data_IF_648726917570
#
_entry.id   IF_648726917570
#
_cell.length_a   1.000
_cell.length_b   1.000
_cell.length_c   1.000
_cell.angle_alpha   90.00
_cell.angle_beta   90.00
_cell.angle_gamma   90.00
#
_symmetry.space_group_name_H-M   'P 1'
#
loop_
_entity.id
_entity.type
_entity.pdbx_description
1 polymer ?
#
# COMPACT_ATOMS: atom_id res chain seq x y z
N UNK A 1 -16.39 -59.78 -12.78
CA UNK A 1 -17.24 -59.25 -13.40
C UNK A 1 -17.81 -57.96 -13.66
N UNK A 2 -18.05 -57.39 -14.95
CA UNK A 2 -18.25 -56.65 -15.73
C UNK A 2 -18.92 -55.17 -15.24
N UNK A 3 -18.83 -54.16 -15.65
CA UNK A 3 -19.45 -53.68 -17.05
C UNK A 3 -18.66 -52.39 -17.15
N UNK A 4 -17.20 -51.90 -18.41
CA UNK A 4 -17.17 -50.54 -18.93
C UNK A 4 -18.55 -50.05 -19.73
N UNK A 5 -18.37 -48.79 -19.65
CA UNK A 5 -19.51 -47.94 -20.46
C UNK A 5 -18.31 -46.84 -21.34
N UNK A 6 -18.12 -46.84 -22.55
CA UNK A 6 -17.50 -46.11 -22.79
C UNK A 6 -18.64 -44.79 -23.36
N UNK A 7 -18.83 -43.97 -23.46
CA UNK A 7 -19.59 -42.77 -24.44
C UNK A 7 -18.79 -42.00 -24.59
N UNK A 8 -19.74 -41.71 -26.22
CA UNK A 8 -18.67 -40.72 -27.59
C UNK A 8 -18.75 -39.34 -27.01
N UNK A 9 -17.82 -38.69 -27.85
CA UNK A 9 -17.59 -37.40 -28.16
C UNK A 9 -18.59 -37.02 -29.27
N UNK A 10 -19.06 -35.57 -29.14
CA UNK A 10 -20.05 -35.28 -30.54
C UNK A 10 -19.41 -33.78 -30.24
N UNK A 11 -18.80 -33.83 -31.54
CA UNK A 11 -18.55 -32.17 -31.78
C UNK A 11 -19.92 -31.48 -32.48
N UNK A 12 -20.51 -30.18 -32.44
CA UNK A 12 -21.21 -29.60 -32.74
C UNK A 12 -20.56 -28.11 -33.00
N UNK A 13 -19.86 -27.83 -34.16
CA UNK A 13 -19.31 -26.92 -34.93
C UNK A 13 -20.91 -26.07 -35.27
N UNK A 14 -21.48 -24.38 -34.87
CA UNK A 14 -22.00 -23.97 -35.41
C UNK A 14 -21.46 -22.40 -35.72
N UNK A 15 -22.01 -22.18 -37.09
CA UNK A 15 -21.28 -21.23 -37.88
C UNK A 15 -22.87 -20.47 -37.69
N UNK A 16 -22.44 -19.02 -37.39
CA UNK A 16 -23.04 -17.73 -37.08
C UNK A 16 -22.83 -16.74 -38.12
N UNK A 17 -23.18 -16.54 -38.83
CA UNK A 17 -22.86 -15.27 -39.93
C UNK A 17 -22.78 -13.67 -38.89
N UNK A 18 -22.64 -13.24 -39.70
CA UNK A 18 -22.36 -11.57 -39.69
C UNK A 18 -24.02 -10.84 -39.77
N UNK A 19 -24.05 -9.75 -38.99
CA UNK A 19 -24.81 -9.03 -39.35
C UNK A 19 -24.58 -7.68 -39.08
N UNK A 20 -24.55 -6.68 -40.16
CA UNK A 20 -23.70 -5.09 -40.17
C UNK A 20 -24.96 -4.53 -39.44
N UNK A 21 -24.70 -3.83 -38.21
CA UNK A 21 -25.67 -2.73 -38.10
C UNK A 21 -24.89 -1.27 -37.34
N UNK A 22 -25.29 -0.36 -38.48
CA UNK A 22 -24.68 1.15 -38.06
C UNK A 22 -25.33 1.40 -37.11
N UNK A 23 -24.69 1.98 -36.20
CA UNK A 23 -25.80 2.66 -35.01
C UNK A 23 -23.92 3.85 -33.95
N UNK A 24 -23.72 5.10 -34.81
CA UNK A 24 -23.79 6.41 -34.01
C UNK A 24 -24.21 6.66 -32.90
N UNK A 25 -23.62 6.71 -31.78
CA UNK A 25 -23.67 7.66 -31.06
C UNK A 25 -22.42 8.01 -29.55
N UNK A 26 -22.21 8.86 -29.98
CA UNK A 26 -21.62 9.88 -28.72
C UNK A 26 -19.90 9.06 -28.34
N UNK A 27 -19.00 10.41 -28.86
CA UNK A 27 -17.62 10.10 -28.20
C UNK A 27 -17.93 10.55 -26.39
N UNK A 28 -17.74 9.52 -25.92
CA UNK A 28 -16.40 9.52 -24.19
C UNK A 28 -15.52 9.45 -24.32
N UNK A 29 -14.59 10.59 -24.42
CA UNK A 29 -13.10 9.83 -23.93
C UNK A 29 -12.29 9.74 -22.65
N UNK A 30 -13.21 8.19 -22.55
CA UNK A 30 -12.92 7.51 -21.89
C UNK A 30 -11.19 7.27 -22.42
N UNK A 31 -10.34 6.63 -21.28
CA UNK A 31 -9.24 6.59 -21.98
C UNK A 31 -9.25 5.16 -21.88
N UNK A 32 -9.29 4.68 -23.44
CA UNK A 32 -9.80 3.35 -23.94
C UNK A 32 -8.27 2.48 -23.62
N UNK A 33 -8.76 2.03 -22.91
CA UNK A 33 -7.63 0.95 -21.94
C UNK A 33 -7.91 -0.64 -23.25
N UNK A 34 -6.26 -0.30 -23.83
CA UNK A 34 -6.32 -1.78 -25.37
C UNK A 34 -6.95 -2.42 -23.87
N UNK A 35 -8.06 -3.61 -25.17
CA UNK A 35 -7.86 -4.71 -24.16
C UNK A 35 -6.58 -5.54 -24.46
N UNK A 36 -5.88 -6.15 -23.48
CA UNK A 36 -4.64 -6.77 -23.74
C UNK A 36 -4.77 -8.14 -24.03
N UNK A 37 -4.57 -8.86 -25.36
CA UNK A 37 -4.27 -10.14 -25.24
C UNK A 37 -3.53 -10.70 -24.55
N UNK A 38 -3.70 -11.89 -23.54
CA UNK A 38 -2.81 -12.70 -22.93
C UNK A 38 -1.28 -12.52 -23.93
N UNK A 39 -1.08 -12.96 -24.87
CA UNK A 39 0.19 -12.84 -25.52
C UNK A 39 0.69 -11.60 -25.47
N UNK A 40 0.12 -10.82 -25.01
CA UNK A 40 1.18 -9.33 -24.85
C UNK A 40 1.01 -8.65 -23.77
N UNK A 41 0.62 -9.57 -22.67
CA UNK A 41 0.76 -9.03 -21.16
C UNK A 41 2.77 -8.75 -21.27
N UNK A 42 2.79 -7.86 -20.13
CA UNK A 42 4.55 -7.63 -20.07
C UNK A 42 5.11 -8.39 -19.11
N UNK A 43 3.75 -7.98 -17.93
CA UNK A 43 4.13 -8.73 -16.52
C UNK A 43 2.55 -9.61 -15.84
N UNK A 44 2.92 -10.54 -14.80
CA UNK A 44 1.31 -10.43 -14.36
C UNK A 44 2.17 -10.56 -12.45
N UNK A 45 0.59 -10.53 -12.23
CA UNK A 45 0.78 -10.60 -10.60
C UNK A 45 0.43 -11.48 -10.02
N UNK A 46 0.92 -11.97 -8.68
CA UNK A 46 2.09 -10.66 -7.88
C UNK A 46 2.98 -10.30 -8.81
N UNK A 47 3.88 -9.45 -8.33
CA UNK A 47 5.03 -9.03 -8.85
C UNK A 47 6.30 -9.29 -7.60
N UNK A 48 5.75 -9.57 -6.47
CA UNK A 48 6.58 -10.14 -5.52
C UNK A 48 5.86 -11.38 -5.02
N UNK A 49 6.51 -12.76 -5.20
CA UNK A 49 5.59 -14.00 -5.09
C UNK A 49 5.60 -14.47 -4.06
N UNK A 50 6.26 -14.25 -2.70
CA UNK A 50 6.43 -14.30 -1.22
C UNK A 50 5.66 -13.10 -0.60
N UNK A 51 6.16 -13.71 0.57
CA UNK A 51 5.30 -12.81 1.65
C UNK A 51 6.27 -11.48 1.88
N UNK A 52 5.85 -10.23 1.39
CA UNK A 52 5.46 -8.80 1.27
C UNK A 52 4.83 -8.29 1.84
N UNK A 53 4.46 -8.06 3.11
CA UNK A 53 2.83 -7.45 3.20
C UNK A 53 3.08 -6.18 3.72
N UNK A 54 2.17 -5.30 3.58
CA UNK A 54 2.13 -3.60 4.22
C UNK A 54 3.42 -3.04 3.09
N UNK A 55 3.39 -3.20 1.97
CA UNK A 55 4.52 -2.33 1.31
C UNK A 55 4.68 -1.38 1.50
N UNK A 56 5.85 -0.68 1.36
CA UNK A 56 5.99 0.91 0.80
C UNK A 56 7.23 0.68 -0.06
N UNK A 57 7.37 2.40 -0.78
CA UNK A 57 8.15 1.81 -2.30
C UNK A 57 8.28 3.46 -2.40
N UNK A 58 9.80 2.99 -3.02
CA UNK A 58 10.32 4.67 -3.62
C UNK A 58 11.17 4.65 -4.72
N UNK A 59 11.26 5.27 -5.46
CA UNK A 59 12.29 5.47 -6.46
C UNK A 59 13.49 6.06 -6.15
N UNK A 60 14.69 5.12 -5.72
CA UNK A 60 16.16 6.34 -5.17
C UNK A 60 16.52 6.95 -5.84
N UNK A 61 17.83 7.68 -5.69
CA UNK A 61 18.52 8.36 -6.46
C UNK A 61 19.58 7.83 -7.21
N UNK A 62 19.56 6.73 -7.10
CA UNK A 62 20.19 5.75 -7.80
C UNK A 62 19.24 4.94 -9.25
N UNK A 63 18.37 5.24 -9.60
CA UNK A 63 17.51 5.18 -10.40
C UNK A 63 16.39 3.91 -9.99
N UNK A 64 16.79 2.78 -9.25
CA UNK A 64 16.00 1.89 -8.90
C UNK A 64 15.23 2.34 -7.88
N UNK A 65 13.78 1.44 -7.74
CA UNK A 65 12.97 1.37 -6.95
C UNK A 65 13.17 0.15 -6.02
N UNK A 66 13.01 0.71 -4.79
CA UNK A 66 13.25 0.26 -3.43
C UNK A 66 12.20 -0.03 -2.87
N UNK A 67 11.24 -1.10 -2.45
CA UNK A 67 10.17 -1.58 -1.73
C UNK A 67 10.85 -2.40 -0.54
N UNK A 68 10.00 -2.10 0.53
CA UNK A 68 10.08 -2.71 1.78
C UNK A 68 8.71 -3.14 2.64
N UNK A 69 8.73 -4.05 3.38
CA UNK A 69 7.67 -4.74 3.94
C UNK A 69 7.58 -5.01 5.58
N UNK A 70 6.37 -5.59 5.91
CA UNK A 70 6.23 -5.91 7.32
C UNK A 70 7.05 -7.12 7.63
N UNK A 71 7.80 -7.48 8.55
CA UNK A 71 8.55 -8.89 8.64
C UNK A 71 7.86 -9.98 8.78
N UNK A 72 7.50 -10.45 8.00
CA UNK A 72 6.77 -11.91 7.75
C UNK A 72 8.74 -12.61 7.46
N UNK A 73 8.87 -11.84 6.76
CA UNK A 73 10.59 -12.26 6.32
C UNK A 73 11.24 -11.34 7.60
N UNK A 74 11.62 -11.63 8.71
CA UNK A 74 12.43 -10.94 9.57
C UNK A 74 13.16 -9.91 9.65
N UNK A 75 13.18 -9.03 10.03
CA UNK A 75 13.98 -7.87 10.20
C UNK A 75 13.86 -6.77 8.88
N UNK A 76 12.61 -6.46 8.60
CA UNK A 76 12.06 -6.00 7.49
C UNK A 76 12.85 -6.17 6.26
N UNK A 77 12.62 -7.06 5.41
CA UNK A 77 12.76 -7.21 3.80
C UNK A 77 13.38 -6.32 2.83
N UNK A 78 13.89 -6.10 2.27
CA UNK A 78 14.15 -5.16 0.94
C UNK A 78 14.14 -5.98 -0.52
N UNK A 79 13.36 -5.21 -1.41
CA UNK A 79 13.92 -5.45 -2.85
C UNK A 79 13.94 -4.49 -3.58
N UNK A 80 14.18 -4.63 -4.20
CA UNK A 80 15.29 -3.85 -5.43
C UNK A 80 14.80 -4.22 -6.95
N UNK A 81 13.82 -2.83 -7.73
CA UNK A 81 13.61 -3.06 -8.98
C UNK A 81 14.11 -2.18 -9.73
N UNK A 82 14.24 -2.36 -10.96
CA UNK A 82 14.51 -1.32 -12.27
C UNK A 82 13.35 -0.84 -12.80
N UNK A 83 12.12 -1.44 -12.55
CA UNK A 83 10.76 -1.59 -13.42
C UNK A 83 9.71 -1.69 -12.96
N UNK A 84 9.50 -1.65 -11.63
CA UNK A 84 8.47 -2.09 -10.61
C UNK A 84 7.81 -3.37 -10.57
N UNK A 85 8.39 -4.19 -11.86
CA UNK A 85 7.42 -6.03 -12.07
C UNK A 85 8.83 -6.68 -11.83
N UNK A 86 9.85 -6.55 -12.08
CA UNK A 86 11.20 -7.55 -11.66
C UNK A 86 11.50 -7.50 -10.24
N UNK A 87 11.41 -7.96 -9.03
CA UNK A 87 12.08 -7.56 -8.04
C UNK A 87 13.01 -8.64 -7.65
N UNK A 88 14.16 -7.96 -7.14
CA UNK A 88 15.25 -8.98 -6.40
C UNK A 88 15.20 -8.88 -4.82
N UNK A 89 15.09 -10.02 -3.66
CA UNK A 89 15.22 -9.77 -2.43
C UNK A 89 16.66 -9.33 -2.70
N UNK A 90 17.30 -8.13 -1.79
CA UNK A 90 18.56 -7.78 -1.58
C UNK A 90 19.28 -7.61 0.36
N UNK A 91 18.18 -8.07 1.04
CA UNK A 91 18.77 -8.29 2.34
C UNK A 91 17.36 -8.02 3.31
N UNK A 92 17.61 -7.13 4.55
CA UNK A 92 16.84 -6.59 5.54
C UNK A 92 17.28 -5.71 6.02
N UNK A 93 16.71 -4.86 6.33
CA UNK A 93 17.15 -3.28 6.89
C UNK A 93 17.92 -3.34 8.53
N UNK A 94 16.85 -4.14 8.91
CA UNK A 94 18.43 -4.65 10.14
C UNK A 94 19.05 -6.18 10.45
N UNK A 95 19.39 -6.46 11.15
CA UNK A 95 19.91 -7.58 11.59
C UNK A 95 19.26 -7.92 13.29
N UNK A 96 19.54 -9.04 13.41
CA UNK A 96 19.37 -9.04 14.94
C UNK A 96 19.87 -8.70 16.09
N UNK A 97 21.18 -8.04 15.87
CA UNK A 97 22.09 -7.19 16.46
C UNK A 97 21.20 -5.88 16.49
N UNK A 98 20.93 -5.25 15.16
CA UNK A 98 20.80 -3.74 14.94
C UNK A 98 19.14 -3.72 15.39
N UNK A 99 18.27 -4.37 15.65
CA UNK A 99 17.18 -4.61 15.60
C UNK A 99 16.24 -3.50 16.32
N UNK A 100 15.58 -2.71 16.56
CA UNK A 100 15.42 -1.80 17.24
C UNK A 100 14.62 -2.49 18.69
N UNK A 101 15.01 -1.76 19.83
CA UNK A 101 14.33 -2.02 20.90
C UNK A 101 14.67 -1.27 21.80
N UNK A 102 13.28 -0.45 21.73
CA UNK A 102 13.11 0.64 22.59
C UNK A 102 11.44 0.61 23.45
N UNK A 103 11.38 -0.39 23.14
CA UNK A 103 9.45 -0.82 23.90
C UNK A 103 9.79 -1.07 25.42
N UNK A 104 8.77 -0.81 26.10
CA UNK A 104 8.97 -1.03 27.96
C UNK A 104 9.70 -2.11 28.49
N UNK A 105 10.57 -1.94 29.67
CA UNK A 105 10.61 -2.73 29.84
C UNK A 105 10.38 -4.22 30.72
N UNK A 106 9.40 -5.01 29.46
CA UNK A 106 8.73 -5.94 29.70
C UNK A 106 9.09 -6.99 28.29
N UNK A 107 9.64 -8.47 29.49
CA UNK A 107 10.22 -9.28 28.28
C UNK A 107 9.02 -10.46 27.24
N UNK A 108 8.03 -10.07 28.02
CA UNK A 108 6.45 -10.49 27.07
C UNK A 108 6.26 -9.87 26.06
N UNK A 109 6.65 -8.57 26.12
CA UNK A 109 6.16 -7.48 25.11
C UNK A 109 7.22 -7.80 23.79
N UNK A 110 8.75 -7.69 24.59
CA UNK A 110 9.76 -7.11 23.84
C UNK A 110 9.80 -8.96 22.83
N UNK A 111 10.21 -10.20 23.44
CA UNK A 111 9.59 -11.40 22.85
C UNK A 111 8.58 -11.88 21.68
N UNK A 112 7.34 -10.81 21.95
CA UNK A 112 6.12 -10.58 20.84
C UNK A 112 6.44 -9.72 20.25
N UNK A 113 7.27 -8.94 20.35
CA UNK A 113 7.00 -7.62 19.15
C UNK A 113 7.69 -7.75 17.68
N UNK A 114 6.75 -6.96 16.95
CA UNK A 114 7.37 -7.10 15.77
C UNK A 114 7.44 -6.00 15.18
N UNK A 115 8.80 -5.85 13.92
CA UNK A 115 8.52 -4.51 12.66
C UNK A 115 7.20 -4.93 11.75
N UNK A 116 6.32 -3.88 11.82
CA UNK A 116 5.13 -3.54 11.15
C UNK A 116 5.25 -2.69 9.91
N UNK A 117 4.91 -2.60 9.03
CA UNK A 117 4.13 -1.40 7.82
C UNK A 117 5.39 -0.26 7.68
N UNK A 118 6.01 -0.81 7.06
CA UNK A 118 7.59 0.75 6.87
C UNK A 118 7.23 1.45 6.21
N UNK A 119 7.55 2.73 6.31
CA UNK A 119 7.61 3.61 5.45
C UNK A 119 8.80 4.39 5.34
N UNK A 120 9.32 4.00 3.66
CA UNK A 120 10.54 4.76 3.56
C UNK A 120 10.37 6.42 2.55
N UNK A 121 11.13 7.14 3.10
CA UNK A 121 11.52 8.60 2.71
C UNK A 121 12.52 9.17 2.51
N UNK A 122 12.93 10.12 1.73
CA UNK A 122 14.37 10.34 1.76
C UNK A 122 14.30 11.88 2.01
N UNK A 123 14.68 11.88 3.41
CA UNK A 123 14.95 13.45 4.00
C UNK A 123 16.26 13.81 4.17
N UNK A 124 16.03 15.16 4.15
CA UNK A 124 17.43 16.06 4.75
C UNK A 124 18.93 15.44 4.02
N UNK A 125 18.70 14.67 2.75
CA UNK A 125 19.98 14.06 2.36
C UNK A 125 20.25 12.00 2.65
N UNK A 126 19.15 11.74 3.44
CA UNK A 126 19.45 10.74 4.22
C UNK A 126 18.26 9.85 3.53
N UNK A 127 18.09 8.20 4.02
CA UNK A 127 16.88 7.67 3.15
C UNK A 127 16.64 7.57 4.96
N UNK A 128 14.72 7.75 5.33
CA UNK A 128 14.36 7.42 6.64
C UNK A 128 13.90 6.18 6.49
N UNK A 129 13.65 5.01 7.29
CA UNK A 129 12.79 3.85 7.75
C UNK A 129 12.11 4.16 8.26
N UNK A 130 10.73 4.90 8.28
CA UNK A 130 9.94 4.86 9.85
C UNK A 130 9.32 3.13 9.63
N UNK A 131 8.94 2.67 10.95
CA UNK A 131 8.31 1.57 11.33
C UNK A 131 8.05 1.56 12.45
N UNK A 132 6.53 0.66 12.57
CA UNK A 132 5.65 -0.05 13.87
C UNK A 132 6.32 -0.98 14.27
N UNK A 133 6.52 -0.78 15.88
CA UNK A 133 7.09 -1.42 16.77
C UNK A 133 5.84 -1.67 17.54
N UNK A 134 5.48 -3.14 17.67
CA UNK A 134 3.81 -3.56 18.31
C UNK A 134 3.89 -4.61 18.42
N UNK A 135 2.96 -5.36 19.50
CA UNK A 135 2.32 -6.49 19.65
C UNK A 135 1.30 -7.15 19.17
N UNK A 136 1.03 -8.34 18.07
CA UNK A 136 -0.75 -8.31 18.28
C UNK A 136 -1.50 -8.46 19.26
N UNK A 137 -2.17 -8.15 19.34
CA UNK A 137 -3.69 -7.75 20.51
C UNK A 137 -3.35 -6.39 21.66
N UNK A 138 -2.05 -6.14 21.21
CA UNK A 138 -1.77 -5.12 22.52
C UNK A 138 -1.45 -4.06 22.08
N UNK A 139 -2.54 -3.01 22.15
CA UNK A 139 -1.94 -1.85 21.49
C UNK A 139 -1.94 -0.86 21.63
N UNK A 140 -1.91 -0.74 23.29
CA UNK A 140 -1.04 0.39 24.09
C UNK A 140 0.30 0.31 23.86
N UNK A 141 1.25 -0.64 23.66
CA UNK A 141 2.26 -0.21 23.50
C UNK A 141 2.62 -0.60 22.19
N UNK A 142 1.84 -0.20 21.23
CA UNK A 142 2.51 0.09 19.73
C UNK A 142 3.23 1.84 19.83
N UNK A 143 4.42 1.75 18.98
CA UNK A 143 5.04 2.30 18.79
C UNK A 143 5.93 2.47 17.27
N UNK A 144 5.65 4.25 17.35
CA UNK A 144 6.66 4.32 16.20
C UNK A 144 7.95 4.62 16.10
N UNK A 145 8.50 4.37 15.58
CA UNK A 145 10.49 4.51 15.66
C UNK A 145 10.58 4.57 14.00
N UNK A 146 11.62 5.04 14.12
CA UNK A 146 12.50 5.39 12.23
C UNK A 146 13.66 5.19 12.67
N UNK A 147 14.67 4.78 11.97
CA UNK A 147 15.94 4.62 11.49
C UNK A 147 16.67 5.39 10.35
N UNK A 148 17.78 5.59 9.99
CA UNK A 148 18.29 6.36 8.79
C UNK A 148 19.68 5.84 8.41
N UNK A 149 19.95 5.39 7.01
CA UNK A 149 20.79 5.03 5.94
C UNK A 149 21.66 6.79 5.00
N UNK A 150 22.73 6.45 4.60
CA UNK A 150 22.95 6.98 3.56
C UNK A 150 23.10 5.96 2.10
N UNK A 151 22.24 4.91 2.11
CA UNK A 151 21.86 3.82 0.78
C UNK A 151 20.39 3.50 1.04
N UNK A 152 19.53 3.57 0.16
CA UNK A 152 18.55 3.07 0.55
C UNK A 152 18.45 1.63 0.65
N UNK A 153 19.74 0.80 0.14
CA UNK A 153 20.15 -1.02 0.84
C UNK A 153 20.21 -1.26 2.62
N UNK A 154 20.45 0.13 2.81
CA UNK A 154 20.49 0.39 4.42
C UNK A 154 22.83 0.11 4.49
N UNK A 155 22.65 -0.37 5.66
CA UNK A 155 22.56 -0.58 6.73
C UNK A 155 21.73 0.31 7.15
N UNK A 156 20.49 0.04 7.88
CA UNK A 156 19.83 1.46 8.46
C UNK A 156 20.14 1.45 10.66
N UNK A 157 20.28 2.49 10.13
CA UNK A 157 20.97 3.21 11.90
C UNK A 157 19.14 3.39 13.25
N UNK A 158 19.22 2.59 13.80
CA UNK A 158 18.04 3.27 14.64
C UNK A 158 18.30 4.44 15.36
N UNK A 159 17.28 5.11 15.20
CA UNK A 159 17.22 6.81 16.17
C UNK A 159 16.22 6.85 17.17
N UNK A 160 15.35 5.47 17.34
CA UNK A 160 14.32 5.31 18.64
C UNK A 160 12.94 5.77 18.24
N UNK A 161 12.22 5.91 19.31
CA UNK A 161 10.66 6.28 18.99
C UNK A 161 10.52 7.73 18.30
N UNK A 162 9.87 7.78 17.51
CA UNK A 162 9.17 9.34 17.27
C UNK A 162 8.36 9.22 18.68
N UNK A 163 7.38 8.23 18.51
CA UNK A 163 6.08 8.48 19.63
C UNK A 163 5.35 7.31 19.77
N UNK A 164 4.41 6.86 21.68
CA UNK A 164 4.02 5.57 21.06
C UNK A 164 2.68 5.77 21.61
N UNK A 165 1.93 4.98 21.32
CA UNK A 165 0.21 4.94 21.45
C UNK A 165 -0.15 6.16 23.02
N UNK A 166 0.75 5.80 24.06
CA UNK A 166 0.07 6.52 25.29
C UNK A 166 0.57 8.24 25.56
N UNK A 167 1.70 8.26 24.59
CA UNK A 167 2.58 9.71 24.42
C UNK A 167 0.97 10.19 23.97
N UNK A 168 0.68 9.47 22.30
CA UNK A 168 -0.74 10.37 21.68
C UNK A 168 -1.64 10.66 22.58
N UNK A 169 -1.82 9.76 23.02
CA UNK A 169 -3.54 9.03 23.47
C UNK A 169 -4.47 8.78 22.41
N UNK A 170 -3.41 8.00 21.40
CA UNK A 170 -4.08 6.93 20.13
C UNK A 170 -4.03 5.62 20.29
N UNK A 171 -4.95 4.65 20.71
CA UNK A 171 -4.58 3.29 20.31
C UNK A 171 -4.31 2.54 19.39
N UNK A 172 -3.58 1.68 19.43
CA UNK A 172 -2.94 1.38 17.94
C UNK A 172 -2.15 2.16 17.24
N UNK A 173 -1.42 3.11 17.85
CA UNK A 173 -0.68 4.14 16.90
C UNK A 173 0.45 3.21 16.19
N UNK A 174 -0.25 2.61 14.60
CA UNK A 174 0.77 1.90 13.42
C UNK A 174 0.67 2.63 12.48
N UNK A 175 0.76 1.72 11.65
CA UNK A 175 0.93 2.62 10.15
C UNK A 175 1.35 3.56 9.71
N UNK A 176 2.43 4.40 10.12
CA UNK A 176 2.84 5.69 9.96
C UNK A 176 2.99 6.36 8.39
N UNK A 177 2.75 7.44 8.10
CA UNK A 177 2.87 8.01 7.05
C UNK A 177 3.81 9.16 7.22
N UNK A 178 4.80 9.58 6.46
CA UNK A 178 5.48 10.76 6.46
C UNK A 178 5.32 11.37 5.07
N UNK A 179 4.88 12.90 5.71
CA UNK A 179 4.06 13.36 4.41
C UNK A 179 5.69 15.00 4.38
N UNK A 180 5.89 15.03 3.60
CA UNK A 180 6.73 16.84 3.15
C UNK A 180 6.10 17.27 2.51
N UNK A 181 5.74 19.53 2.91
CA UNK A 181 5.25 19.60 2.30
C UNK A 181 5.83 21.20 2.32
N UNK A 182 6.07 21.92 1.45
CA UNK A 182 6.66 23.75 1.78
C UNK A 182 7.28 23.50 2.97
N UNK A 183 8.87 22.85 3.16
CA UNK A 183 9.80 21.91 4.30
C UNK A 183 8.99 22.19 5.64
N UNK A 184 7.49 21.50 5.56
CA UNK A 184 6.89 20.82 6.78
C UNK A 184 6.64 19.81 6.91
N UNK A 185 6.87 19.51 7.82
CA UNK A 185 6.45 17.77 8.14
C UNK A 185 5.31 17.39 8.76
N UNK A 186 4.99 16.20 8.51
CA UNK A 186 3.92 15.64 8.83
C UNK A 186 3.58 14.04 9.31
N UNK A 187 3.34 13.54 10.29
CA UNK A 187 3.06 12.03 10.25
C UNK A 187 1.44 12.10 10.64
N UNK A 188 1.26 11.15 9.49
CA UNK A 188 -0.37 10.86 9.74
C UNK A 188 0.21 9.22 9.98
N UNK A 189 -1.20 8.51 10.68
CA UNK A 189 -1.54 7.03 11.56
C UNK A 189 -2.70 6.92 11.95
N UNK A 190 -2.69 5.34 12.33
CA UNK A 190 -3.38 4.96 12.86
C UNK A 190 -4.08 3.45 12.15
N UNK A 191 -4.56 2.97 12.95
CA UNK A 191 -5.02 1.29 12.53
C UNK A 191 -6.80 1.12 13.56
N UNK A 192 -7.49 1.28 12.92
CA UNK A 192 -8.83 1.43 13.11
C UNK A 192 -9.81 1.91 14.90
N UNK A 193 -8.78 2.84 15.29
CA UNK A 193 -8.94 3.49 16.40
C UNK A 193 -8.84 5.21 15.70
N UNK A 194 -9.21 5.63 15.11
CA UNK A 194 -9.39 6.49 14.23
C UNK A 194 -7.71 7.10 13.24
N UNK A 195 -7.95 7.78 12.21
CA UNK A 195 -6.83 8.48 11.68
C UNK A 195 -6.09 9.91 12.09
N UNK A 196 -5.46 10.03 12.44
CA UNK A 196 -4.47 11.05 13.11
C UNK A 196 -3.56 11.88 11.86
N UNK A 197 -3.20 12.58 12.01
CA UNK A 197 -1.99 13.83 11.47
C UNK A 197 -1.81 14.76 12.58
N UNK A 198 -0.05 14.95 12.64
CA UNK A 198 0.78 16.32 13.44
C UNK A 198 1.76 16.46 12.65
N UNK A 199 1.65 17.72 13.46
CA UNK A 199 3.04 18.39 12.28
C UNK A 199 4.24 17.53 13.47
N UNK A 200 5.73 18.03 12.94
CA UNK A 200 6.96 17.10 13.08
C UNK A 200 7.74 18.27 13.24
N UNK A 201 8.70 18.29 13.94
CA UNK A 201 10.29 19.49 14.13
C UNK A 201 11.23 17.76 12.96
N UNK A 202 11.85 18.40 12.26
CA UNK A 202 12.98 17.32 11.79
C UNK A 202 14.00 18.68 11.60
N UNK A 203 15.04 18.19 12.09
CA UNK A 203 16.67 19.03 12.25
C UNK A 203 17.13 18.63 10.66
N UNK A 204 18.12 19.26 11.15
CA UNK A 204 19.12 18.71 9.67
C UNK A 204 20.15 17.46 9.82
N UNK A 205 20.34 16.77 10.88
CA UNK A 205 20.99 15.95 11.20
C UNK A 205 19.63 14.92 11.37
N UNK A 206 18.18 15.02 10.86
CA UNK A 206 16.99 14.21 10.90
C UNK A 206 17.23 13.51 12.17
N UNK A 207 16.68 14.62 13.43
CA UNK A 207 16.55 14.27 14.58
C UNK A 207 14.81 15.11 14.26
N UNK A 208 14.11 13.95 14.69
CA UNK A 208 12.77 13.58 14.69
C UNK A 208 11.82 14.03 16.06
N UNK A 209 10.93 15.08 15.48
CA UNK A 209 10.05 15.28 17.16
C UNK A 209 8.67 15.85 16.71
N UNK A 210 7.68 15.07 17.51
CA UNK A 210 6.76 15.43 17.50
C UNK A 210 6.29 16.65 17.91
N UNK A 211 5.23 17.68 17.48
CA UNK A 211 4.84 18.44 17.96
C UNK A 211 3.01 18.28 18.21
N UNK A 212 2.60 17.33 19.46
CA UNK A 212 1.58 17.06 20.22
C UNK A 212 0.82 17.76 20.76
N UNK A 213 0.44 19.01 20.44
CA UNK A 213 -0.48 20.19 20.39
C UNK A 213 -1.04 20.21 18.56
N UNK A 214 -0.82 19.82 17.67
CA UNK A 214 -0.84 20.15 16.27
C UNK A 214 -1.88 18.83 16.54
N UNK A 215 -1.84 17.57 17.21
CA UNK A 215 -2.15 16.41 16.92
C UNK A 215 -4.23 16.42 16.43
N UNK A 216 -4.27 16.09 15.20
CA UNK A 216 -5.89 16.22 14.51
C UNK A 216 -6.38 14.85 14.20
N UNK A 217 -7.96 14.30 14.74
CA UNK A 217 -7.94 13.57 13.77
C UNK A 217 -8.54 13.58 11.83
N UNK A 218 -8.06 12.88 11.45
CA UNK A 218 -8.92 13.45 9.68
C UNK A 218 -9.41 12.50 9.37
N UNK A 219 -9.57 10.90 9.92
CA UNK A 219 -10.63 9.99 9.67
C UNK A 219 -10.92 9.00 10.09
N UNK A 220 -12.50 8.74 10.54
CA UNK A 220 -12.92 7.92 11.35
C UNK A 220 -12.35 6.59 11.83
N UNK A 221 -12.98 5.41 12.29
CA UNK A 221 -12.39 4.07 12.71
C UNK A 221 -12.15 2.91 12.16
N UNK A 222 -12.55 3.18 10.98
CA UNK A 222 -12.91 2.54 9.69
C UNK A 222 -11.30 1.54 9.03
N UNK A 223 -10.50 2.67 9.12
CA UNK A 223 -9.49 2.86 8.06
C UNK A 223 -8.27 2.18 9.02
N UNK A 224 -7.04 1.80 8.43
CA UNK A 224 -5.87 1.55 8.68
C UNK A 224 -4.77 1.89 7.07
N UNK A 225 -3.83 1.35 7.07
CA UNK A 225 -2.44 1.89 6.14
C UNK A 225 -2.92 2.93 4.87
N UNK A 226 -2.70 4.32 5.88
CA UNK A 226 -3.12 5.48 5.23
C UNK A 226 -2.17 6.28 4.47
N UNK A 227 -2.07 6.40 3.34
CA UNK A 227 -1.13 7.45 2.88
C UNK A 227 -1.78 8.30 1.75
N UNK A 228 -0.78 9.17 1.59
CA UNK A 228 -1.30 10.45 0.78
C UNK A 228 -0.75 10.86 -0.51
N UNK A 229 -1.63 11.26 -1.55
CA UNK A 229 -1.19 11.56 -2.56
C UNK A 229 -1.57 13.08 -3.10
N UNK A 230 -0.71 13.72 -3.76
CA UNK A 230 -1.56 15.18 -4.10
C UNK A 230 -1.41 15.30 -5.66
N UNK A 231 -2.71 16.02 -6.29
CA UNK A 231 -2.79 15.85 -7.16
C UNK A 231 -3.98 16.90 -7.83
N UNK A 232 -3.63 17.65 -8.78
CA UNK A 232 -4.77 18.66 -9.46
C UNK A 232 -5.37 19.55 -7.98
N UNK A 233 -4.46 19.66 -6.98
CA UNK A 233 -4.67 20.91 -5.93
C UNK A 233 -5.61 19.96 -5.06
N UNK A 234 -5.86 18.96 -4.89
CA UNK A 234 -6.46 18.24 -3.73
C UNK A 234 -5.59 16.96 -3.18
N UNK A 235 -5.58 17.05 -1.55
CA UNK A 235 -5.19 16.15 -1.15
C UNK A 235 -5.92 14.85 -1.01
N UNK A 236 -5.53 13.41 -1.54
CA UNK A 236 -6.65 12.28 -1.71
C UNK A 236 -5.58 11.64 -0.57
N UNK A 237 -6.40 11.09 0.45
CA UNK A 237 -6.24 10.15 1.71
C UNK A 237 -6.82 9.00 1.07
N UNK A 238 -5.75 7.98 0.70
CA UNK A 238 -6.33 6.28 0.50
C UNK A 238 -5.60 5.82 1.44
N UNK A 239 -6.56 4.67 2.12
CA UNK A 239 -6.83 3.60 3.14
C UNK A 239 -7.29 2.56 2.64
N UNK A 240 -7.19 1.68 3.76
CA UNK A 240 -7.79 0.13 3.90
C UNK A 240 -8.99 -0.12 5.09
N UNK A 241 -9.57 -0.60 4.51
CA UNK A 241 -10.84 -0.95 5.39
C UNK A 241 -11.03 -2.82 5.69
N UNK A 242 -11.77 -3.46 6.44
CA UNK A 242 -11.55 -4.80 6.36
C UNK A 242 -10.85 -5.67 7.50
N UNK A 243 -10.99 -6.88 7.39
CA UNK A 243 -9.36 -7.54 7.84
C UNK A 243 -8.10 -7.76 6.54
N UNK A 244 -6.97 -7.90 6.98
CA UNK A 244 -5.92 -8.02 5.81
C UNK A 244 -5.38 -9.48 6.43
N UNK A 245 -6.14 -9.96 7.20
CA UNK A 245 -5.03 -10.94 7.83
C UNK A 245 -5.69 -12.76 8.01
N UNK A 246 -6.75 -12.68 7.67
CA UNK A 246 -7.66 -14.15 7.70
C UNK A 246 -7.23 -14.94 6.80
N UNK A 247 -6.23 -14.93 5.63
CA UNK A 247 -6.27 -16.12 4.55
C UNK A 247 -7.41 -15.48 3.61
N UNK A 248 -7.97 -16.16 3.33
CA UNK A 248 -8.57 -16.37 1.85
C UNK A 248 -10.30 -15.33 2.79
N UNK A 249 -10.43 -15.89 3.62
CA UNK A 249 -11.02 -14.36 4.33
C UNK A 249 -10.94 -13.38 4.58
N UNK A 250 -9.76 -12.69 4.15
CA UNK A 250 -9.29 -11.44 4.31
C UNK A 250 -10.54 -10.68 3.26
N UNK A 251 -11.10 -9.26 3.96
CA UNK A 251 -11.89 -8.09 3.44
C UNK A 251 -11.25 -7.37 2.88
N UNK A 252 -9.97 -7.27 3.20
CA UNK A 252 -9.46 -5.77 2.59
C UNK A 252 -9.68 -5.42 1.26
N UNK A 253 -10.07 -3.91 1.83
CA UNK A 253 -10.59 -3.04 0.14
C UNK A 253 -9.80 -1.96 0.45
N UNK A 254 -8.87 -1.79 -0.41
CA UNK A 254 -8.41 -0.01 -0.68
C UNK A 254 -9.62 1.14 -1.00
N UNK A 255 -9.59 1.91 -0.36
CA UNK A 255 -10.27 3.09 -0.34
C UNK A 255 -10.05 4.25 -0.44
N UNK A 256 -10.58 5.46 -0.71
CA UNK A 256 -10.68 6.64 -0.66
C UNK A 256 -11.03 7.86 -0.95
N UNK A 257 -10.55 9.22 0.22
CA UNK A 257 -11.41 10.59 0.13
C UNK A 257 -10.67 11.47 -0.16
N UNK A 258 -11.17 12.74 -0.93
CA UNK A 258 -10.15 14.11 -0.88
C UNK A 258 -10.59 15.10 -0.12
N UNK A 259 -9.90 15.94 -0.27
CA UNK A 259 -9.68 17.38 0.26
C UNK A 259 -8.70 18.39 -0.61
N UNK A 260 -9.23 19.87 -0.31
CA UNK A 260 -8.35 20.74 -0.38
C UNK A 260 -7.65 21.41 0.34
N UNK A 261 -8.00 21.18 1.30
CA UNK A 261 -7.04 20.97 2.81
C UNK A 261 -6.46 19.83 3.09
N UNK A 262 -4.71 19.87 3.47
CA UNK A 262 -4.54 18.82 4.16
C UNK A 262 -4.86 17.97 5.55
N UNK A 263 -5.38 18.95 6.24
CA UNK A 263 -5.93 18.47 7.18
C UNK A 263 -7.71 18.32 7.30
N UNK A 264 -7.90 17.94 5.94
CA UNK A 264 -9.75 17.81 5.77
C UNK A 264 -10.45 18.74 5.85
N UNK A 265 -11.55 18.19 6.03
CA UNK A 265 -12.40 17.20 5.24
C UNK A 265 -12.24 16.87 4.51
N UNK A 266 -11.89 15.50 4.40
CA UNK A 266 -11.51 14.59 3.31
C UNK A 266 -13.15 14.20 3.19
N UNK A 267 -13.50 13.97 1.79
CA UNK A 267 -15.33 13.49 1.44
C UNK A 267 -15.20 12.56 0.79
N UNK A 268 -16.18 11.89 0.09
CA UNK A 268 -16.48 11.08 -0.99
C UNK A 268 -17.03 11.52 -2.13
N UNK A 269 -17.42 11.15 -3.32
CA UNK A 269 -18.01 11.89 -4.20
C UNK A 269 -19.34 12.93 -3.87
N UNK A 270 -20.17 12.23 -2.35
CA UNK A 270 -21.72 12.95 -2.10
C UNK A 270 -21.27 13.88 -1.23
N UNK A 271 -20.17 13.99 -0.94
CA UNK A 271 -19.84 15.00 0.06
C UNK A 271 -19.82 14.57 1.63
N UNK A 272 -20.06 13.00 1.83
CA UNK A 272 -19.77 12.06 3.28
C UNK A 272 -18.20 12.53 3.36
N UNK A 273 -18.15 12.42 4.93
CA UNK A 273 -16.82 12.75 5.51
C UNK A 273 -15.56 11.61 5.96
N UNK A 274 -15.00 11.13 5.81
CA UNK A 274 -14.00 10.50 5.75
C UNK A 274 -14.02 10.56 7.44
N UNK A 275 -14.35 11.27 8.59
CA UNK A 275 -14.36 11.21 9.68
C UNK A 275 -16.06 10.23 10.26
N UNK A 276 -16.60 10.21 9.09
CA UNK A 276 -17.93 9.77 9.55
C UNK A 276 -17.72 8.39 8.25
N UNK A 277 -16.90 7.61 8.41
CA UNK A 277 -16.30 6.26 7.60
C UNK A 277 -16.65 6.40 6.42
N UNK A 278 -16.80 7.78 5.42
CA UNK A 278 -17.73 7.94 3.82
C UNK A 278 -16.59 7.87 2.81
N UNK A 279 -16.46 7.11 2.17
CA UNK A 279 -15.16 7.02 1.38
C UNK A 279 -15.74 6.69 -0.54
N UNK A 280 -14.75 6.44 -1.22
CA UNK A 280 -14.91 5.97 -2.86
C UNK A 280 -13.94 4.78 -2.29
N UNK A 281 -14.78 3.64 -3.01
CA UNK A 281 -14.05 2.31 -3.61
C UNK A 281 -12.68 2.62 -4.59
N UNK A 282 -11.34 2.19 -4.38
CA UNK A 282 -10.41 2.22 -5.19
C UNK A 282 -10.33 1.09 -6.23
N UNK A 283 -10.25 -0.39 -4.86
CA UNK A 283 -10.06 -2.02 -5.42
C UNK A 283 -10.33 -2.56 -4.47
N UNK A 284 -11.14 -3.46 -4.97
CA UNK A 284 -11.80 -4.97 -4.26
C UNK A 284 -11.32 -5.97 -4.73
N UNK A 285 -11.33 -6.92 -3.65
CA UNK A 285 -10.85 -8.28 -4.06
C UNK A 285 -11.12 -8.73 -5.34
N UNK A 286 -11.05 -10.21 -6.11
CA UNK A 286 -11.76 -10.56 -7.19
C UNK A 286 -11.85 -12.33 -7.09
N UNK A 287 -11.84 -12.73 -7.92
CA UNK A 287 -12.12 -14.65 -7.51
C UNK A 287 -10.68 -15.30 -7.74
N UNK A 288 -9.68 -14.19 -8.08
CA UNK A 288 -8.12 -14.82 -7.92
C UNK A 288 -7.38 -13.88 -6.50
N UNK A 289 -7.65 -13.10 -6.29
CA UNK A 289 -6.81 -12.25 -5.02
C UNK A 289 -8.01 -11.45 -3.68
N UNK A 290 -7.42 -11.80 -2.73
CA UNK A 290 -8.44 -11.13 -1.88
C UNK A 290 -7.59 -10.39 -0.65
N UNK A 291 -7.90 -9.95 -0.12
CA UNK A 291 -7.71 -9.09 1.24
C UNK A 291 -6.51 -8.24 0.42
N UNK A 292 -7.15 -7.03 -0.42
CA UNK A 292 -6.36 -6.61 -1.48
C UNK A 292 -6.33 -4.67 -0.51
N UNK A 293 -5.25 -4.44 0.14
CA UNK A 293 -4.88 -3.04 0.31
C UNK A 293 -3.85 -3.12 0.90
N UNK A 294 -3.34 -1.96 2.02
CA UNK A 294 -2.11 -1.57 2.44
C UNK A 294 -1.26 -1.25 1.02
N UNK A 295 -1.63 -0.30 0.43
CA UNK A 295 -0.44 -0.18 -0.53
C UNK A 295 0.25 0.63 -0.43
N UNK A 296 1.55 0.97 -0.83
CA UNK A 296 2.54 1.81 -0.91
C UNK A 296 1.68 3.34 -1.08
N UNK A 297 2.63 4.35 -0.89
CA UNK A 297 2.64 5.40 -1.95
C UNK A 297 2.47 5.23 -3.15
N UNK A 298 1.49 6.48 -3.98
CA UNK A 298 1.40 5.92 -5.49
C UNK A 298 3.09 6.40 -6.21
N UNK A 299 3.33 5.72 -7.18
CA UNK A 299 4.40 5.83 -8.09
C UNK A 299 3.88 6.38 -9.49
N UNK A 300 4.94 7.46 -9.90
CA UNK A 300 4.92 7.71 -11.10
C UNK A 300 5.73 6.45 -11.92
N UNK A 301 5.41 6.72 -13.45
CA UNK A 301 6.48 5.90 -14.70
C UNK A 301 7.04 7.30 -15.34
N UNK A 302 8.23 7.32 -16.15
CA UNK A 302 8.33 8.49 -16.90
C UNK A 302 7.76 9.04 -17.99
N UNK A 303 6.28 8.51 -18.13
CA UNK A 303 4.88 8.94 -18.92
C UNK A 303 3.61 9.31 -18.03
N UNK A 304 4.67 9.51 -16.66
CA UNK A 304 3.62 10.22 -16.25
C UNK A 304 2.23 9.32 -15.10
N UNK A 305 2.44 7.74 -15.95
CA UNK A 305 1.30 6.42 -15.02
C UNK A 305 1.58 7.03 -13.69
N UNK A 306 0.35 6.71 -13.08
CA UNK A 306 0.26 6.63 -11.94
C UNK A 306 0.12 4.90 -11.51
N UNK A 307 0.87 4.65 -10.65
CA UNK A 307 0.91 3.33 -10.47
C UNK A 307 0.89 3.02 -8.84
N UNK A 308 0.28 1.67 -8.21
CA UNK A 308 -0.13 1.45 -7.54
C UNK A 308 1.01 -0.24 -6.46
N UNK A 309 1.29 -0.16 -5.61
CA UNK A 309 1.54 -1.52 -5.13
C UNK A 309 1.05 -1.82 -3.75
N UNK A 310 0.37 -3.08 -3.85
CA UNK A 310 -0.66 -3.40 -2.59
C UNK A 310 0.18 -4.60 -2.19
N UNK A 311 -0.41 -5.01 -1.03
CA UNK A 311 -0.57 -6.40 -0.93
C UNK A 311 -1.89 -7.25 -1.16
N UNK A 312 -1.99 -8.46 -1.46
CA UNK A 312 -2.95 -9.24 -1.48
C UNK A 312 -2.89 -11.01 -0.95
N UNK A 313 -3.41 -11.95 -0.73
CA UNK A 313 -3.64 -13.15 -0.97
C UNK A 313 -3.91 -13.52 -2.28
N UNK A 314 -3.37 -14.27 -3.42
CA UNK A 314 -3.48 -15.62 -3.88
C UNK A 314 -4.23 -16.71 -3.73
N UNK A 315 -5.76 -16.91 -4.13
CA UNK A 315 -6.37 -18.02 -3.19
C UNK A 315 -5.75 -19.33 -3.66
N UNK A 316 -4.83 -19.37 -5.18
CA UNK A 316 -4.23 -20.84 -5.79
C UNK A 316 -3.30 -21.21 -4.65
N UNK A 317 -2.61 -20.00 -3.90
CA UNK A 317 -1.32 -20.04 -3.10
C UNK A 317 -1.30 -19.23 -1.93
N UNK A 318 -2.11 -19.65 -0.96
CA UNK A 318 -2.20 -19.17 0.05
C UNK A 318 -1.18 -19.40 1.14
N UNK A 319 -0.40 -20.57 1.01
CA UNK A 319 0.80 -20.73 1.83
C UNK A 319 2.21 -19.75 1.25
N UNK A 320 1.88 -18.98 -0.01
CA UNK A 320 3.01 -17.91 -0.27
C UNK A 320 2.62 -16.83 0.53
N UNK A 321 1.85 -16.18 1.95
CA UNK A 321 1.05 -15.78 2.22
C UNK A 321 0.75 -14.03 1.41
N UNK A 322 0.70 -12.96 2.30
CA UNK A 322 0.11 -11.69 1.62
C UNK A 322 1.44 -11.34 0.61
N UNK A 323 1.22 -11.41 -0.54
CA UNK A 323 2.05 -11.18 -1.91
C UNK A 323 1.74 -9.39 -2.34
N UNK A 324 3.09 -9.30 -2.83
CA UNK A 324 2.85 -7.99 -3.80
C UNK A 324 2.49 -7.97 -5.45
N UNK A 325 1.10 -6.95 -5.36
CA UNK A 325 0.47 -6.46 -6.88
C UNK A 325 1.40 -5.27 -7.31
N UNK A 326 1.12 -5.24 -8.48
CA UNK A 326 1.11 -4.37 -9.12
C UNK A 326 -0.35 -3.72 -9.90
N UNK A 327 -0.59 -2.43 -9.60
CA UNK A 327 -1.82 -2.05 -10.76
C UNK A 327 -1.72 -0.61 -11.25
N UNK A 328 -1.95 -0.43 -12.44
CA UNK A 328 -2.50 1.57 -13.04
C UNK A 328 -3.36 2.03 -11.61
N UNK A 329 -3.37 3.14 -11.65
CA UNK A 329 -4.30 4.05 -11.27
C UNK A 329 -4.50 4.83 -12.50
N UNK A 330 -6.47 5.25 -12.13
CA UNK A 330 -6.87 5.73 -13.40
C UNK A 330 -7.27 6.44 -12.52
N UNK A 331 -7.98 8.10 -13.86
CA UNK A 331 -8.66 8.87 -13.12
C UNK A 331 -9.81 9.14 -13.88
N UNK A 332 -10.73 8.79 -13.27
CA UNK A 332 -11.98 9.36 -13.78
C UNK A 332 -12.37 10.81 -14.26
N UNK A 333 -13.62 11.35 -15.15
CA UNK A 333 -13.40 12.60 -15.21
C UNK A 333 -13.50 14.04 -14.40
N UNK A 334 -14.14 13.55 -13.43
CA UNK A 334 -14.35 14.21 -11.84
C UNK A 334 -13.00 13.82 -11.21
N UNK A 335 -11.75 13.39 -11.77
CA UNK A 335 -10.06 13.29 -10.82
C UNK A 335 -10.49 12.16 -9.76
N UNK A 336 -11.07 11.38 -9.70
CA UNK A 336 -10.81 10.23 -8.94
C UNK A 336 -10.51 8.78 -9.25
N UNK A 337 -9.55 8.73 -8.07
CA UNK A 337 -8.57 7.66 -8.78
C UNK A 337 -9.50 5.67 -8.64
N UNK A 338 -9.21 5.20 -9.14
CA UNK A 338 -9.71 4.06 -9.41
C UNK A 338 -8.61 3.27 -10.42
N UNK A 339 -8.55 1.62 -10.00
CA UNK A 339 -8.07 0.46 -10.49
C UNK A 339 -9.40 -0.34 -11.40
N UNK A 340 -8.77 -0.59 -12.75
CA UNK A 340 -9.78 -1.01 -13.97
C UNK A 340 -10.83 -2.13 -13.10
N UNK A 341 -11.83 -1.69 -13.07
CA UNK A 341 -13.03 -2.92 -13.00
C UNK A 341 -13.15 -2.67 -11.53
N UNK A 342 -12.30 -1.59 -10.30
CA UNK A 342 -11.99 -2.19 -9.18
C UNK A 342 -11.55 -2.90 -8.68
N UNK A 343 -10.97 -3.95 -9.21
CA UNK A 343 -10.37 -5.26 -9.30
C UNK A 343 -8.84 -5.96 -9.70
N UNK A 344 -8.17 -6.52 -8.81
CA UNK A 344 -6.89 -6.63 -9.10
C UNK A 344 -6.42 -7.15 -10.66
N UNK A 345 -5.52 -6.74 -11.38
CA UNK A 345 -5.54 -7.24 -12.52
C UNK A 345 -4.31 -8.61 -12.52
N UNK A 346 -4.62 -9.44 -13.82
CA UNK A 346 -3.76 -10.52 -13.25
C UNK A 346 -2.92 -10.74 -14.50
N UNK A 347 -2.71 -9.27 -15.10
CA UNK A 347 -1.14 -9.00 -15.78
C UNK A 347 -1.54 -7.59 -16.50
N UNK A 348 -1.00 -7.32 -17.12
CA UNK A 348 -0.84 -5.27 -17.37
C UNK A 348 0.51 -5.35 -18.31
N UNK A 349 0.33 -4.25 -19.14
CA UNK A 349 1.28 -3.59 -19.64
C UNK A 349 2.44 -3.04 -18.84
N UNK A 350 3.12 -3.25 -18.45
CA UNK A 350 4.75 -2.73 -17.94
C UNK A 350 4.61 -1.18 -17.73
N UNK A 351 4.80 -0.33 -16.46
CA UNK A 351 5.64 0.75 -16.18
C UNK A 351 6.43 1.35 -17.05
N UNK A 352 6.68 2.57 -17.61
CA UNK A 352 7.42 2.66 -18.94
C UNK A 352 8.59 3.54 -18.21
N UNK A 353 9.41 2.84 -18.02
CA UNK A 353 10.97 3.44 -17.00
C UNK A 353 11.69 3.44 -18.03
N UNK A 354 12.91 4.59 -18.28
CA UNK A 354 13.85 4.96 -19.29
C UNK A 354 14.89 5.12 -18.79
#
# INVERSE_FOLDING_TARGET
MKNVKKFFLLSCAIYCTACSGNGNTGNSDGQDIPKVDDSQLAYHNPVIRIAAPDPTAMRAKDGYFYLYATEDIRNLPIFRSRDMVIWEEIGTAFTDETRPDFLPDNKDVKERAHLWAPEIRYVKGKYVLFYSLAQWGNHWVSTVGYAVSDSPEGPFTPKGKVFDSREVNVENSIDQYFYEEDGKYYMLWGSFFGIYIMELDVTDDVMITPKLDTKRQIAGNAYEGINLWKRDGYYYLIGSIGSCCEGQKSTYTTVVARSKDLFGPYVDKQGGQMLDNKHEVILHKNDRFVGTGHNSTLLEDDEKNTWMLYHAFELERLDAQRQVLLDRILWDEDGWPYVDKLEPSYGAFRPVIK
#
